data_IF_745899292509
#
_entry.id   IF_745899292509
#
_cell.length_a   1.000
_cell.length_b   1.000
_cell.length_c   1.000
_cell.angle_alpha   90.00
_cell.angle_beta   90.00
_cell.angle_gamma   90.00
#
_symmetry.space_group_name_H-M   'P 1'
#
loop_
_entity.id
_entity.type
_entity.pdbx_description
1 polymer ?
#
# COMPACT_ATOMS: atom_id res chain seq x y z
N UNK A 1 -14.16 2.70 -3.77
CA UNK A 1 -13.26 3.46 -5.36
C UNK A 1 -11.88 2.58 -5.28
N UNK A 2 -11.54 2.15 -6.05
CA UNK A 2 -10.10 1.82 -6.18
C UNK A 2 -9.07 2.25 -7.41
N UNK A 3 -8.30 2.85 -6.88
CA UNK A 3 -6.93 3.68 -8.00
C UNK A 3 -5.76 3.08 -7.38
N UNK A 4 -4.76 3.13 -8.95
CA UNK A 4 -3.63 3.01 -8.39
C UNK A 4 -2.88 4.23 -8.42
N UNK A 5 -1.61 3.96 -7.63
CA UNK A 5 -0.47 5.09 -7.30
C UNK A 5 0.96 4.46 -7.64
N UNK A 6 1.43 5.17 -8.47
CA UNK A 6 3.12 4.62 -8.45
C UNK A 6 4.26 5.82 -7.78
N UNK A 7 4.43 4.86 -6.69
CA UNK A 7 5.90 5.79 -5.68
C UNK A 7 7.11 5.61 -6.43
N UNK A 8 7.68 6.17 -7.79
CA UNK A 8 8.84 5.93 -8.04
C UNK A 8 9.89 6.25 -7.28
N UNK A 9 9.56 7.25 -6.45
CA UNK A 9 10.73 7.27 -5.41
C UNK A 9 11.09 6.81 -4.13
N UNK A 10 10.07 5.67 -4.02
CA UNK A 10 10.43 4.43 -3.04
C UNK A 10 10.37 3.13 -3.72
N UNK A 11 10.31 3.11 -5.17
CA UNK A 11 10.06 1.96 -5.87
C UNK A 11 8.78 0.88 -5.48
N UNK A 12 7.96 1.74 -5.24
CA UNK A 12 6.26 1.17 -5.00
C UNK A 12 4.96 1.27 -6.07
N UNK A 13 4.70 0.28 -6.08
CA UNK A 13 3.13 0.35 -6.45
C UNK A 13 2.41 0.18 -5.21
N UNK A 14 1.38 0.80 -5.50
CA UNK A 14 0.31 1.48 -4.49
C UNK A 14 -1.34 1.32 -5.27
N UNK A 15 -1.70 -0.07 -4.76
CA UNK A 15 -3.45 0.04 -4.97
C UNK A 15 -4.03 0.22 -3.72
N UNK A 16 -5.20 1.65 -3.69
CA UNK A 16 -5.93 1.99 -2.43
C UNK A 16 -7.38 1.65 -3.03
N UNK A 17 -7.97 1.26 -1.82
CA UNK A 17 -9.17 0.62 -1.85
C UNK A 17 -10.20 1.67 -0.51
N UNK A 18 -11.23 2.55 -0.84
CA UNK A 18 -11.99 3.33 -0.18
C UNK A 18 -13.31 2.33 -0.30
N UNK A 19 -13.44 1.42 0.54
CA UNK A 19 -14.24 0.54 0.63
C UNK A 19 -15.75 1.09 1.62
N UNK A 20 -16.98 1.81 0.57
CA UNK A 20 -17.98 2.74 1.09
C UNK A 20 -18.75 2.22 2.29
N UNK A 21 -18.01 1.05 3.16
CA UNK A 21 -18.60 0.31 4.12
C UNK A 21 -17.88 0.40 5.79
N UNK A 22 -16.51 1.41 4.77
CA UNK A 22 -15.66 1.61 6.01
C UNK A 22 -15.48 2.66 5.68
N UNK A 23 -16.37 4.37 5.24
CA UNK A 23 -16.06 5.53 4.68
C UNK A 23 -14.76 6.12 5.33
N UNK A 24 -13.99 6.00 6.90
CA UNK A 24 -13.07 6.19 7.43
C UNK A 24 -11.91 6.19 7.45
N UNK A 25 -11.83 4.73 6.39
CA UNK A 25 -10.58 3.94 5.94
C UNK A 25 -10.36 3.90 4.79
N UNK A 26 -8.74 4.20 4.59
CA UNK A 26 -8.07 3.71 3.25
C UNK A 26 -7.46 2.23 3.82
N UNK A 27 -8.16 1.17 2.78
CA UNK A 27 -7.34 0.03 2.77
C UNK A 27 -5.79 0.46 1.35
N UNK A 28 -5.11 -0.03 1.89
CA UNK A 28 -3.73 -0.31 0.34
C UNK A 28 -3.41 -1.91 0.42
N UNK A 29 -2.55 -2.12 -1.28
CA UNK A 29 -1.63 -3.09 -1.32
C UNK A 29 -0.89 -2.32 -2.07
N UNK A 30 0.68 -3.22 -1.11
CA UNK A 30 1.65 -2.59 -2.19
C UNK A 30 2.54 -3.70 -2.63
N UNK A 31 3.37 -3.37 -3.38
CA UNK A 31 4.71 -3.71 -4.25
C UNK A 31 5.90 -3.38 -4.51
N UNK A 32 6.75 -3.50 -4.11
CA UNK A 32 8.10 -3.41 -4.57
C UNK A 32 8.33 -3.73 -6.34
N UNK A 33 8.85 -2.73 -6.89
CA UNK A 33 9.12 -2.86 -8.36
C UNK A 33 9.88 -4.03 -8.94
N UNK A 34 11.27 -4.56 -7.73
CA UNK A 34 11.77 -5.80 -8.01
C UNK A 34 11.38 -6.67 -8.53
N UNK A 35 10.20 -6.78 -7.12
CA UNK A 35 9.32 -8.25 -7.02
C UNK A 35 7.68 -8.23 -8.02
N UNK A 36 7.56 -7.17 -8.70
CA UNK A 36 6.79 -6.88 -9.86
C UNK A 36 7.86 -7.39 -11.45
N UNK A 37 8.52 -7.27 -11.72
CA UNK A 37 9.46 -7.94 -12.51
C UNK A 37 9.23 -9.22 -12.46
N UNK A 38 9.23 -10.33 -10.91
CA UNK A 38 9.49 -11.15 -11.03
C UNK A 38 8.09 -11.81 -11.15
N UNK A 39 7.14 -11.14 -10.93
CA UNK A 39 6.10 -11.77 -11.09
C UNK A 39 5.16 -11.81 -12.18
N UNK A 40 4.42 -12.60 -12.84
CA UNK A 40 3.87 -13.09 -14.76
C UNK A 40 3.04 -11.98 -14.22
N UNK A 41 3.08 -11.48 -15.95
CA UNK A 41 2.60 -10.04 -16.16
C UNK A 41 1.02 -10.09 -15.90
N UNK A 42 0.30 -10.95 -15.85
CA UNK A 42 -0.98 -11.49 -15.20
C UNK A 42 -1.55 -11.06 -13.86
N UNK A 43 -0.35 -11.24 -13.08
CA UNK A 43 -0.57 -11.15 -11.61
C UNK A 43 0.27 -10.05 -11.01
N UNK A 44 1.19 -9.23 -11.34
CA UNK A 44 1.53 -7.79 -11.43
C UNK A 44 0.11 -6.68 -11.07
N UNK A 45 -0.95 -7.19 -11.70
CA UNK A 45 -2.26 -6.58 -11.33
C UNK A 45 -3.41 -6.98 -10.89
N UNK A 46 -2.35 -8.09 -9.61
CA UNK A 46 -3.53 -8.53 -8.48
C UNK A 46 -2.84 -8.35 -7.22
N UNK A 47 -3.81 -7.37 -6.73
CA UNK A 47 -3.19 -6.35 -5.49
C UNK A 47 -3.63 -7.50 -4.08
N UNK A 48 -4.26 -8.69 -4.35
CA UNK A 48 -4.09 -9.48 -3.35
C UNK A 48 -3.08 -10.02 -2.91
N UNK A 49 -2.30 -10.17 -4.28
CA UNK A 49 -1.03 -10.76 -4.16
C UNK A 49 -0.24 -10.28 -3.93
N UNK A 50 -0.20 -8.93 -3.68
CA UNK A 50 0.74 -7.92 -3.33
C UNK A 50 1.35 -8.14 -2.04
N UNK A 51 2.80 -8.09 -1.66
CA UNK A 51 3.86 -8.03 -0.80
C UNK A 51 3.18 -7.55 0.99
N UNK A 52 2.63 -5.86 0.48
CA UNK A 52 2.39 -5.60 1.88
C UNK A 52 1.13 -5.49 1.65
N UNK A 53 -0.33 -5.75 2.53
CA UNK A 53 -1.48 -5.07 3.01
C UNK A 53 -1.04 -4.35 3.91
N UNK A 54 -2.63 -3.41 3.69
CA UNK A 54 -2.32 -2.43 5.20
C UNK A 54 -3.87 -1.62 5.26
N UNK A 55 -4.19 -1.23 6.72
CA UNK A 55 -5.65 -0.18 6.49
C UNK A 55 -5.00 0.76 7.58
N UNK A 56 -5.53 2.08 7.08
CA UNK A 56 -5.31 3.41 7.84
C UNK A 56 -6.57 4.02 8.04
N UNK A 57 -6.87 3.79 9.43
CA UNK A 57 -7.53 4.72 10.00
C UNK A 57 -8.02 6.10 10.97
N UNK A 58 -8.90 6.24 10.96
CA UNK A 58 -9.14 8.28 11.70
C UNK A 58 -8.08 8.04 12.59
N UNK A 59 -7.49 6.99 13.99
CA UNK A 59 -6.52 6.87 14.84
C UNK A 59 -5.32 7.28 14.05
N UNK A 60 -5.02 7.19 13.08
CA UNK A 60 -3.43 6.67 12.87
C UNK A 60 -3.03 5.50 12.62
N UNK A 61 -3.60 4.58 13.23
CA UNK A 61 -2.96 3.66 13.62
C UNK A 61 -3.34 3.10 11.71
N UNK A 62 -2.31 2.21 11.14
CA UNK A 62 -1.38 1.55 10.50
C UNK A 62 -1.64 0.25 11.00
N UNK A 63 -3.05 -0.41 10.69
CA UNK A 63 -2.39 -2.19 10.55
C UNK A 63 -1.59 -3.05 9.51
N UNK A 64 -0.73 -3.66 9.33
CA UNK A 64 -0.39 -4.02 8.19
C UNK A 64 -0.15 -5.79 8.15
N UNK A 65 -0.31 -6.00 7.01
CA UNK A 65 -0.13 -7.59 6.78
C UNK A 65 0.82 -8.06 5.52
N UNK A 66 1.81 -9.02 5.75
CA UNK A 66 2.93 -9.37 4.74
C UNK A 66 2.21 -10.74 3.83
N UNK A 67 2.46 -10.65 2.96
CA UNK A 67 1.72 -11.70 2.35
C UNK A 67 2.96 -12.39 1.90
N UNK A 68 2.79 -13.79 2.35
CA UNK A 68 4.44 -14.61 2.20
C UNK A 68 4.91 -15.54 3.68
N UNK A 69 5.42 -16.43 3.93
CA UNK A 69 5.90 -17.06 5.23
C UNK A 69 7.07 -16.70 5.53
N UNK A 70 8.12 -16.15 4.52
CA UNK A 70 9.38 -15.68 4.51
C UNK A 70 9.72 -14.58 3.56
N UNK A 71 10.26 -13.37 3.70
CA UNK A 71 10.66 -12.60 2.57
C UNK A 71 12.18 -11.95 3.06
N UNK A 72 12.64 -11.86 1.56
CA UNK A 72 14.13 -11.72 1.43
C UNK A 72 14.41 -10.17 2.28
N UNK A 73 14.32 -9.68 3.65
CA UNK A 73 14.22 -7.92 3.66
C UNK A 73 15.98 -7.87 3.92
N UNK A 74 16.21 -6.56 2.98
CA UNK A 74 17.46 -6.33 3.20
C UNK A 74 17.22 -4.94 3.93
N UNK A 75 18.31 -3.85 3.89
CA UNK A 75 18.66 -2.71 4.65
C UNK A 75 17.54 -1.74 3.88
N UNK A 76 18.19 -1.77 2.34
CA UNK A 76 16.88 -0.43 1.69
C UNK A 76 15.32 -0.79 1.82
N UNK A 77 15.01 -1.97 1.61
CA UNK A 77 13.80 -2.45 1.37
C UNK A 77 13.19 -2.19 2.50
N UNK A 78 13.99 -2.64 3.94
CA UNK A 78 13.28 -2.12 5.31
C UNK A 78 12.85 -0.47 5.15
N UNK A 79 14.14 0.29 4.74
CA UNK A 79 14.06 1.30 4.54
C UNK A 79 12.60 2.30 3.89
N UNK A 80 12.85 1.65 2.80
CA UNK A 80 11.74 1.84 1.76
C UNK A 80 10.10 1.41 2.73
N UNK A 81 9.99 0.29 3.14
CA UNK A 81 8.77 0.00 3.97
C UNK A 81 8.25 1.60 4.95
N UNK A 82 9.70 1.88 5.61
CA UNK A 82 9.16 3.12 6.37
C UNK A 82 8.74 4.41 5.50
N UNK A 83 9.38 4.33 4.33
CA UNK A 83 8.68 5.42 3.53
C UNK A 83 7.32 4.88 3.07
N UNK A 84 6.84 4.10 2.75
CA UNK A 84 5.42 3.75 2.39
C UNK A 84 4.70 3.96 3.50
N UNK A 85 5.08 3.78 4.48
CA UNK A 85 3.75 4.52 5.56
C UNK A 85 3.99 5.47 5.63
N UNK A 86 4.79 6.91 5.15
CA UNK A 86 4.41 8.01 5.00
C UNK A 86 3.47 8.50 4.11
N UNK A 87 3.79 7.64 2.94
CA UNK A 87 2.65 8.13 2.13
C UNK A 87 1.31 7.62 1.71
N UNK A 88 1.08 6.69 2.27
CA UNK A 88 0.07 6.29 3.25
C UNK A 88 -0.59 6.44 3.90
N UNK A 89 0.18 7.43 4.81
CA UNK A 89 -0.87 8.44 5.47
C UNK A 89 -1.20 9.85 5.29
N UNK A 90 -0.09 9.94 4.16
CA UNK A 90 -0.50 11.21 3.29
C UNK A 90 -1.64 10.83 2.57
N UNK A 91 -1.23 9.74 1.21
CA UNK A 91 -3.04 9.39 1.09
C UNK A 91 -4.13 9.41 1.90
N UNK A 92 -4.19 8.64 2.88
CA UNK A 92 -4.74 8.76 3.68
C UNK A 92 -5.64 10.13 3.83
N UNK A 93 -4.65 11.37 4.44
CA UNK A 93 -5.36 12.47 4.71
C UNK A 93 -6.10 13.33 3.34
N UNK A 94 -5.19 13.23 2.22
CA UNK A 94 -5.74 13.62 0.51
C UNK A 94 -7.30 13.08 0.54
N UNK A 95 -7.24 11.82 0.77
CA UNK A 95 -8.61 11.29 0.29
C UNK A 95 -9.63 11.26 0.76
N UNK A 96 -9.35 10.65 2.44
CA UNK A 96 -10.58 10.49 3.19
C UNK A 96 -10.84 11.77 3.67
N UNK A 97 -9.86 12.42 4.78
CA UNK A 97 -9.85 13.63 5.39
C UNK A 97 -10.01 14.94 4.45
N UNK A 98 -9.98 15.04 3.00
CA UNK A 98 -10.08 16.38 2.44
C UNK A 98 -11.47 16.01 2.03
N UNK A 99 -11.77 14.91 1.87
CA UNK A 99 -12.91 14.69 1.09
C UNK A 99 -14.44 14.86 2.14
N UNK A 100 -13.98 15.10 4.06
CA UNK A 100 -15.19 15.38 5.12
C UNK A 100 -14.96 16.18 5.28
N UNK A 101 -14.18 17.77 4.36
CA UNK A 101 -14.83 19.15 4.82
C UNK A 101 -15.38 19.72 3.64
#
# INVERSE_FOLDING_TARGET
MEYKKEYRNIGFRVFYNLNPQLPKALAFAAQPYELLEEMDKGMTMMPNLFLVHGLITKAHELEVTFNGFRIRMNQDLHSRLGLLYEMAKKEYRNVVLKKAK
#
